data_IF_243266320120
#
_entry.id   IF_243266320120
#
_cell.length_a   1.000
_cell.length_b   1.000
_cell.length_c   1.000
_cell.angle_alpha   90.00
_cell.angle_beta   90.00
_cell.angle_gamma   90.00
#
_symmetry.space_group_name_H-M   'P 1'
#
loop_
_entity.id
_entity.type
_entity.pdbx_description
1 polymer ?
#
# COMPACT_ATOMS: atom_id res chain seq x y z
N UNK A 1 5.31 11.79 2.68
CA UNK A 1 3.74 11.38 2.49
C UNK A 1 3.70 11.98 0.91
N UNK A 2 2.99 10.53 0.77
CA UNK A 2 2.75 9.97 -0.51
C UNK A 2 0.97 10.53 -0.81
N UNK A 3 0.43 10.96 -1.83
CA UNK A 3 -0.80 11.31 -2.12
C UNK A 3 -1.17 10.79 -3.55
N UNK A 4 -2.33 9.73 -3.03
CA UNK A 4 -2.98 8.54 -3.46
C UNK A 4 -3.97 9.63 -5.03
N UNK A 5 -3.90 9.34 -6.06
CA UNK A 5 -5.20 10.04 -7.06
C UNK A 5 -6.10 9.16 -7.21
N UNK A 6 -6.72 8.56 -6.68
CA UNK A 6 -8.00 8.05 -7.82
C UNK A 6 -9.40 8.46 -7.84
N UNK A 7 -9.34 8.11 -9.20
CA UNK A 7 -10.51 9.37 -10.59
C UNK A 7 -10.09 10.66 -9.78
N UNK A 8 -9.04 11.20 -10.66
CA UNK A 8 -8.64 12.62 -10.31
C UNK A 8 -8.86 13.73 -9.34
N UNK A 9 -9.20 12.98 -7.79
CA UNK A 9 -9.61 13.36 -6.79
C UNK A 9 -8.08 13.18 -5.85
N UNK A 10 -7.68 14.21 -5.42
CA UNK A 10 -6.63 14.51 -4.30
C UNK A 10 -7.27 13.48 -3.42
N UNK A 11 -6.96 12.69 -2.85
CA UNK A 11 -7.94 12.20 -1.79
C UNK A 11 -7.18 11.30 0.19
N UNK A 12 -6.46 10.97 -0.72
CA UNK A 12 -5.88 10.32 0.11
C UNK A 12 -4.53 10.67 0.65
N UNK A 13 -3.57 11.28 1.78
CA UNK A 13 -2.63 11.24 2.36
C UNK A 13 -2.05 9.88 3.30
N UNK A 14 -1.69 8.94 2.66
CA UNK A 14 -1.02 8.08 3.43
C UNK A 14 0.02 7.93 4.23
N UNK A 15 0.66 7.27 5.03
CA UNK A 15 1.58 7.62 5.96
C UNK A 15 2.46 6.31 5.25
N UNK A 16 3.65 6.60 5.06
CA UNK A 16 4.80 5.91 4.29
C UNK A 16 6.10 5.74 5.04
N UNK A 17 5.96 4.64 5.55
CA UNK A 17 6.93 4.08 6.36
C UNK A 17 7.86 3.13 5.73
N UNK A 18 8.96 2.31 5.92
CA UNK A 18 9.40 0.97 5.91
C UNK A 18 9.15 0.14 7.10
N UNK A 19 8.88 -0.95 6.34
CA UNK A 19 8.38 -2.35 7.67
C UNK A 19 8.65 -3.59 7.10
N UNK A 20 8.65 -4.93 7.88
CA UNK A 20 8.48 -6.28 7.48
C UNK A 20 7.30 -6.59 6.56
N UNK A 21 7.35 -6.91 5.14
CA UNK A 21 5.78 -7.64 4.43
C UNK A 21 5.47 -8.44 5.40
N UNK A 22 4.64 -8.45 5.38
CA UNK A 22 3.70 -9.78 5.39
C UNK A 22 4.03 -11.30 4.88
N UNK A 23 3.88 -11.24 3.25
CA UNK A 23 4.54 -12.11 2.89
C UNK A 23 5.27 -13.14 3.30
N UNK A 24 6.38 -12.49 3.17
CA UNK A 24 8.00 -13.04 3.36
C UNK A 24 9.05 -12.10 4.97
N UNK A 25 8.81 -11.72 5.62
CA UNK A 25 9.57 -10.71 6.47
C UNK A 25 10.14 -10.00 6.23
N UNK A 26 9.96 -10.01 4.72
CA UNK A 26 11.67 -8.78 4.09
C UNK A 26 11.21 -7.26 4.14
N UNK A 27 12.24 -6.39 4.16
CA UNK A 27 11.87 -5.16 4.20
C UNK A 27 10.66 -4.49 3.05
N UNK A 28 9.47 -3.58 3.40
CA UNK A 28 8.31 -3.56 2.67
C UNK A 28 8.49 -1.69 2.61
N UNK A 29 8.02 -1.09 1.50
CA UNK A 29 7.21 0.19 1.56
C UNK A 29 5.92 -0.35 2.12
N UNK A 30 5.65 0.33 3.49
CA UNK A 30 4.49 0.47 3.56
C UNK A 30 3.36 1.56 3.62
N UNK A 31 2.30 1.86 2.82
CA UNK A 31 1.22 2.88 3.08
C UNK A 31 0.50 2.33 3.57
N UNK A 32 0.02 2.96 4.81
CA UNK A 32 -1.02 3.14 5.68
C UNK A 32 -2.11 3.79 5.95
N UNK A 33 -3.25 3.91 5.86
CA UNK A 33 -4.43 4.65 5.21
C UNK A 33 -5.46 4.60 6.50
N UNK A 34 -4.64 3.81 8.03
CA UNK A 34 -5.35 4.31 8.88
C UNK A 34 -5.81 5.43 9.92
N UNK A 35 -4.97 6.60 9.46
CA UNK A 35 -5.04 7.74 9.74
C UNK A 35 -6.17 8.75 9.18
N UNK A 36 -6.21 7.88 7.65
CA UNK A 36 -6.31 9.27 6.70
C UNK A 36 -7.80 9.13 6.04
N UNK A 37 -8.13 7.88 5.99
CA UNK A 37 -9.97 7.79 5.47
C UNK A 37 -10.63 6.70 5.97
N UNK A 38 -11.66 6.81 6.94
CA UNK A 38 -12.12 5.85 7.49
C UNK A 38 -12.23 4.79 6.70
N UNK A 39 -12.99 5.13 5.05
CA UNK A 39 -13.21 3.99 4.67
C UNK A 39 -11.92 3.04 3.96
N UNK A 40 -10.80 3.69 3.79
CA UNK A 40 -9.34 2.95 3.77
C UNK A 40 -8.73 1.93 4.84
N UNK A 41 -9.02 2.90 5.97
CA UNK A 41 -8.50 2.42 7.53
C UNK A 41 -7.93 1.09 7.52
N UNK A 42 -8.82 -0.01 6.99
CA UNK A 42 -8.68 -1.65 7.47
C UNK A 42 -7.00 -1.92 6.34
N UNK A 43 -6.82 -0.81 5.05
CA UNK A 43 -6.16 -1.65 4.26
C UNK A 43 -4.86 -1.00 4.52
N UNK A 44 -3.76 -1.84 4.08
CA UNK A 44 -2.26 -2.16 4.10
C UNK A 44 -1.33 -2.34 2.73
N UNK A 45 -1.31 -1.49 2.09
CA UNK A 45 -1.09 -2.00 1.31
C UNK A 45 0.88 -2.13 1.37
N UNK A 46 1.86 -3.09 0.93
CA UNK A 46 3.06 -3.04 0.99
C UNK A 46 3.61 -3.22 -0.51
N UNK A 47 4.21 -2.34 -0.53
CA UNK A 47 4.83 -2.22 -1.82
C UNK A 47 6.70 -1.97 -2.39
N UNK A 48 6.95 -2.96 -3.31
CA UNK A 48 8.19 -3.27 -3.42
C UNK A 48 8.57 -2.64 -5.17
N UNK A 49 9.82 -2.10 -4.99
CA UNK A 49 10.42 -2.38 -6.51
C UNK A 49 10.72 -3.46 -6.83
N UNK A 50 10.52 -4.00 -8.00
CA UNK A 50 11.25 -5.49 -8.45
C UNK A 50 11.80 -5.04 -10.46
N UNK A 51 11.11 -4.26 -10.35
CA UNK A 51 12.41 -3.77 -11.71
C UNK A 51 12.45 -2.26 -11.72
N UNK A 52 13.36 -1.70 -12.71
CA UNK A 52 13.88 -0.19 -12.63
C UNK A 52 12.25 0.56 -13.15
N UNK A 53 11.93 1.52 -11.80
CA UNK A 53 10.80 2.11 -11.71
C UNK A 53 9.60 1.43 -12.08
N UNK A 54 9.47 -0.12 -11.61
CA UNK A 54 8.61 -1.03 -11.87
C UNK A 54 8.18 -1.46 -10.45
N UNK A 55 7.12 -1.33 -9.55
CA UNK A 55 6.56 -1.67 -8.33
C UNK A 55 5.66 -2.32 -8.04
N UNK A 56 5.79 -3.52 -7.25
CA UNK A 56 4.58 -4.37 -6.95
C UNK A 56 4.16 -3.97 -5.53
N UNK A 57 2.65 -3.75 -5.81
CA UNK A 57 2.03 -3.47 -4.35
C UNK A 57 1.13 -4.69 -3.60
N UNK A 58 1.23 -4.80 -2.99
CA UNK A 58 -0.03 -6.20 -2.20
C UNK A 58 -1.09 -5.29 -1.29
N UNK A 59 -2.18 -5.93 -1.57
CA UNK A 59 -3.27 -5.15 -0.52
C UNK A 59 -3.66 -5.77 0.53
N UNK A 60 -3.44 -5.73 1.67
CA UNK A 60 -4.10 -6.71 2.70
C UNK A 60 -5.32 -6.00 3.52
N UNK A 61 -6.65 -6.55 3.49
CA UNK A 61 -7.12 -6.11 4.55
C UNK A 61 -7.29 -6.86 5.91
N UNK A 62 -7.54 -5.84 6.64
CA UNK A 62 -7.76 -6.29 8.45
C UNK A 62 -9.05 -6.21 9.14
N UNK A 63 -9.87 -6.76 7.76
CA UNK A 63 -10.99 -6.70 8.35
C UNK A 63 -11.40 -8.09 9.65
N UNK A 64 -10.80 -9.11 9.13
CA UNK A 64 -10.46 -10.23 10.27
C UNK A 64 -9.81 -10.52 11.03
N UNK A 65 -10.04 -11.16 11.85
CA UNK A 65 -8.58 -11.28 12.85
C UNK A 65 -7.06 -11.73 11.87
N UNK A 66 -7.09 -12.55 10.98
CA UNK A 66 -6.16 -12.51 10.42
C UNK A 66 -5.73 -11.97 9.00
N UNK A 67 -4.62 -11.33 8.51
CA UNK A 67 -4.71 -10.35 7.58
C UNK A 67 -4.96 -11.29 6.45
N UNK A 68 -5.86 -10.59 5.56
CA UNK A 68 -6.64 -11.22 4.20
C UNK A 68 -5.87 -10.50 2.92
N UNK A 69 -4.73 -11.07 2.12
CA UNK A 69 -4.32 -10.70 0.62
C UNK A 69 -5.43 -10.48 0.03
N UNK A 70 -5.67 -9.04 -0.35
CA UNK A 70 -6.86 -9.11 -1.19
C UNK A 70 -6.60 -8.94 -3.18
N UNK A 71 -5.56 -8.26 -3.10
CA UNK A 71 -5.28 -7.68 -4.83
C UNK A 71 -3.81 -7.81 -4.74
N UNK A 72 -3.00 -8.07 -5.38
CA UNK A 72 -1.88 -7.36 -6.13
C UNK A 72 -2.29 -5.97 -7.36
N UNK A 73 -1.30 -5.37 -7.31
CA UNK A 73 -1.36 -4.12 -8.26
C UNK A 73 0.17 -3.67 -8.71
N UNK A 74 0.36 -3.41 -9.64
CA UNK A 74 1.89 -2.57 -10.15
C UNK A 74 1.52 -1.14 -10.32
N UNK A 75 2.63 -0.75 -10.05
CA UNK A 75 2.79 1.22 -10.15
C UNK A 75 3.70 0.95 -11.19
N UNK A 76 3.95 2.04 -12.16
CA UNK A 76 5.21 2.80 -12.63
C UNK A 76 5.47 3.98 -12.60
N UNK A 77 6.80 4.00 -12.21
CA UNK A 77 7.30 5.67 -11.59
C UNK A 77 7.02 6.39 -13.09
N UNK A 78 6.65 7.26 -13.93
CA UNK A 78 6.85 8.18 -14.60
C UNK A 78 7.86 9.35 -14.33
N UNK A 79 8.61 9.14 -15.42
CA UNK A 79 10.10 10.22 -14.93
C UNK A 79 9.17 11.61 -15.94
#
# INVERSE_FOLDING_TARGET
>A
MAVNRFFGLRMIKANVYQDVSWLDGRPSLILDYSKTSRLYAPYRDEIREVGPGIFLGLMYSRTQPEPTLKMYFALEAQQ
#
